data_IF_855617394916
#
_entry.id   IF_855617394916
#
_cell.length_a   1.000
_cell.length_b   1.000
_cell.length_c   1.000
_cell.angle_alpha   90.00
_cell.angle_beta   90.00
_cell.angle_gamma   90.00
#
_symmetry.space_group_name_H-M   'P 1'
#
loop_
_entity.id
_entity.type
_entity.pdbx_description
1 polymer ?
#
# COMPACT_ATOMS: atom_id res chain seq x y z
N UNK A 1 18.62 1.97 -7.50
CA UNK A 1 18.46 2.01 -6.32
C UNK A 1 16.79 2.15 -6.10
N UNK A 2 16.10 1.21 -5.13
CA UNK A 2 14.35 1.68 -5.77
C UNK A 2 13.93 2.87 -4.16
N UNK A 3 12.95 3.06 -4.52
CA UNK A 3 12.48 3.81 -3.10
C UNK A 3 11.55 2.64 -2.75
N UNK A 4 11.83 2.22 -1.67
CA UNK A 4 10.54 1.53 -0.84
C UNK A 4 9.02 2.61 -0.41
N UNK A 5 8.48 1.94 -0.41
CA UNK A 5 6.82 2.33 -0.42
C UNK A 5 5.77 1.58 -0.02
N UNK A 6 4.45 2.20 1.26
CA UNK A 6 3.57 1.57 1.19
C UNK A 6 2.41 2.17 1.70
N UNK A 7 1.19 2.11 0.68
CA UNK A 7 0.12 2.89 0.56
C UNK A 7 -0.64 2.53 1.86
N UNK A 8 -1.15 3.12 2.23
CA UNK A 8 -2.74 3.15 3.63
C UNK A 8 -3.62 3.85 2.64
N UNK A 9 -5.07 2.99 2.62
CA UNK A 9 -6.09 3.15 1.77
C UNK A 9 -7.26 3.23 2.37
N UNK A 10 -8.27 3.38 2.12
CA UNK A 10 -10.09 3.28 2.52
C UNK A 10 -11.05 3.41 1.02
N UNK A 11 -11.36 2.34 1.02
CA UNK A 11 -12.43 2.36 0.06
C UNK A 11 -13.80 1.47 0.66
N UNK A 12 -14.86 1.55 -0.19
CA UNK A 12 -16.42 0.87 0.03
C UNK A 12 -15.92 -0.76 -1.22
N UNK A 13 -14.70 -0.56 -1.25
CA UNK A 13 -14.74 -2.11 -2.31
C UNK A 13 -13.98 -2.94 -1.54
N UNK A 14 -14.33 -4.33 -1.38
CA UNK A 14 -13.65 -5.50 -1.03
C UNK A 14 -12.79 -6.06 -1.59
N UNK A 15 -11.67 -5.28 -0.79
CA UNK A 15 -10.41 -6.02 -1.56
C UNK A 15 -9.77 -7.35 -1.67
N UNK A 16 -10.49 -8.13 -0.70
CA UNK A 16 -10.01 -9.48 -0.95
C UNK A 16 -11.09 -10.29 -2.10
N UNK A 17 -12.17 -10.11 -2.55
CA UNK A 17 -13.20 -10.20 -3.19
C UNK A 17 -12.94 -9.50 -4.57
N UNK A 18 -12.00 -8.66 -4.69
CA UNK A 18 -12.11 -8.22 -5.82
C UNK A 18 -10.75 -7.95 -6.55
N UNK A 19 -9.58 -8.34 -5.54
CA UNK A 19 -7.97 -8.10 -5.55
C UNK A 19 -7.86 -6.28 -6.17
N UNK A 20 -6.32 -5.79 -6.10
CA UNK A 20 -6.08 -4.64 -5.91
C UNK A 20 -6.44 -4.18 -7.36
N UNK A 21 -6.23 -4.56 -8.58
CA UNK A 21 -6.87 -3.69 -9.69
C UNK A 21 -8.07 -3.06 -9.68
N UNK A 22 -9.38 -3.64 -9.05
CA UNK A 22 -10.41 -3.70 -9.38
C UNK A 22 -10.71 -2.19 -7.98
N UNK A 23 -10.56 -3.12 -7.10
CA UNK A 23 -10.19 -1.74 -5.80
C UNK A 23 -9.73 -0.65 -6.08
N UNK A 24 -8.60 -0.27 -7.09
CA UNK A 24 -8.25 0.97 -6.60
C UNK A 24 -9.25 1.21 -8.02
N UNK A 25 -9.54 1.12 -9.22
CA UNK A 25 -10.82 0.92 -9.93
C UNK A 25 -11.49 1.69 -9.64
N UNK A 26 -12.36 1.62 -8.46
CA UNK A 26 -13.50 1.63 -7.38
C UNK A 26 -13.58 3.38 -6.96
N UNK A 27 -14.58 3.97 -7.63
CA UNK A 27 -14.48 5.09 -6.73
C UNK A 27 -14.02 6.43 -5.82
N UNK A 28 -14.67 4.96 -5.19
CA UNK A 28 -14.01 5.47 -3.34
C UNK A 28 -12.80 5.42 -3.00
N UNK A 29 -12.46 4.84 -3.67
CA UNK A 29 -10.91 4.05 -3.49
C UNK A 29 -9.90 5.43 -3.26
N UNK A 30 -9.27 6.12 -2.03
CA UNK A 30 -8.37 6.84 -1.83
C UNK A 30 -7.17 6.45 -0.88
N UNK A 31 -6.04 7.17 -1.25
CA UNK A 31 -5.22 7.09 -0.39
C UNK A 31 -5.30 8.02 0.93
N UNK A 32 -4.38 6.96 1.97
CA UNK A 32 -4.87 8.11 3.17
C UNK A 32 -3.40 8.39 3.22
N UNK A 33 -2.24 7.71 2.76
CA UNK A 33 -0.81 8.75 3.09
C UNK A 33 -0.16 7.16 2.17
N UNK A 34 1.06 7.58 1.92
CA UNK A 34 2.25 6.47 1.56
C UNK A 34 2.76 6.62 2.54
N UNK A 35 3.88 6.16 3.12
CA UNK A 35 5.08 5.81 3.75
C UNK A 35 6.31 5.73 2.74
N UNK A 36 7.08 6.27 2.91
CA UNK A 36 8.11 5.88 1.93
C UNK A 36 9.82 5.87 2.50
N UNK A 37 10.50 5.29 2.16
CA UNK A 37 11.72 5.27 2.41
C UNK A 37 12.53 5.30 0.60
N UNK A 38 13.74 6.47 0.70
CA UNK A 38 14.70 6.05 -0.39
C UNK A 38 15.59 5.56 0.14
N UNK A 39 16.43 4.30 -0.33
CA UNK A 39 17.37 3.25 -0.29
C UNK A 39 18.69 4.46 -0.99
N UNK A 40 18.49 4.90 -1.57
CA UNK A 40 19.81 6.18 -1.92
C UNK A 40 20.20 6.66 -1.10
N UNK A 41 19.47 7.60 -0.25
CA UNK A 41 19.88 8.74 0.84
C UNK A 41 19.68 8.03 2.25
N UNK A 42 18.98 7.23 2.31
CA UNK A 42 18.75 6.60 3.62
C UNK A 42 17.15 7.82 3.97
N UNK A 43 16.47 8.72 3.72
CA UNK A 43 15.95 9.35 3.70
C UNK A 43 14.09 8.79 4.00
N UNK A 44 13.73 9.31 4.79
CA UNK A 44 12.05 8.56 5.61
C UNK A 44 11.34 9.38 4.86
N UNK A 45 9.94 9.69 4.71
CA UNK A 45 8.64 10.38 5.19
C UNK A 45 7.67 9.90 4.65
N UNK A 46 6.43 10.91 4.31
CA UNK A 46 5.02 10.77 3.89
C UNK A 46 4.88 10.90 3.09
N UNK A 47 4.08 10.73 2.20
CA UNK A 47 3.56 11.71 0.95
C UNK A 47 1.64 11.66 1.61
N UNK A 48 1.21 12.60 1.19
CA UNK A 48 -0.08 12.89 1.18
C UNK A 48 -0.94 13.14 -0.21
N UNK A 49 -1.92 12.49 -0.51
CA UNK A 49 -2.70 13.00 -1.30
C UNK A 49 -2.89 14.64 -1.82
N UNK A 50 -2.38 14.82 -2.96
CA UNK A 50 -2.59 16.24 -3.34
C UNK A 50 -0.93 17.23 -3.26
N UNK A 51 0.00 16.25 -3.00
CA UNK A 51 1.29 16.87 -2.45
C UNK A 51 1.87 16.43 -3.76
N UNK A 52 3.04 16.90 -4.68
CA UNK A 52 3.68 16.32 -5.83
C UNK A 52 4.81 15.11 -5.08
N UNK A 53 4.66 14.22 -5.88
CA UNK A 53 5.05 13.20 -6.15
C UNK A 53 7.05 13.42 -5.82
N UNK A 54 7.69 13.03 -4.73
CA UNK A 54 9.12 13.43 -5.14
C UNK A 54 9.89 12.83 -5.96
N UNK A 55 9.59 11.23 -6.60
CA UNK A 55 10.42 10.38 -6.96
C UNK A 55 9.91 9.66 -8.61
N UNK A 56 9.67 11.07 -9.02
CA UNK A 56 8.99 10.66 -10.51
C UNK A 56 10.02 10.15 -11.46
N UNK A 57 10.13 9.23 -11.86
CA UNK A 57 11.40 8.42 -13.07
C UNK A 57 12.37 7.72 -12.56
N UNK A 58 11.98 7.26 -11.00
CA UNK A 58 12.75 6.37 -9.99
C UNK A 58 11.72 4.68 -9.91
N UNK A 59 12.82 3.86 -9.93
CA UNK A 59 12.13 2.47 -9.77
C UNK A 59 11.61 2.40 -8.36
N UNK A 60 10.37 2.19 -8.10
CA UNK A 60 9.96 2.27 -6.66
C UNK A 60 9.62 0.43 -6.30
N UNK A 61 9.40 0.21 -5.02
CA UNK A 61 9.40 -1.12 -4.23
C UNK A 61 8.39 -1.19 -3.43
N UNK A 62 7.71 -2.70 -3.55
CA UNK A 62 6.82 -2.57 -2.23
C UNK A 62 6.16 -3.70 -1.89
N UNK A 63 6.51 -4.44 -0.90
CA UNK A 63 5.43 -5.90 -0.29
C UNK A 63 4.50 -6.26 -1.37
N UNK A 64 4.15 -6.60 -2.11
CA UNK A 64 2.69 -7.04 -3.05
C UNK A 64 3.04 -6.22 -4.17
N UNK A 65 3.51 -5.54 -4.57
CA UNK A 65 3.68 -4.21 -5.59
C UNK A 65 2.54 -4.67 -6.56
N UNK A 66 2.53 -5.92 -7.40
CA UNK A 66 2.01 -6.47 -8.66
C UNK A 66 0.37 -6.46 -7.85
N UNK A 67 0.03 -7.08 -6.64
CA UNK A 67 -1.29 -7.29 -6.55
C UNK A 67 -1.69 -5.76 -5.68
N UNK A 68 -1.23 -4.75 -5.54
CA UNK A 68 -1.75 -3.83 -4.89
C UNK A 68 -1.18 -2.55 -5.29
N UNK A 69 0.05 -1.67 -4.66
CA UNK A 69 0.74 -0.69 -4.90
C UNK A 69 0.92 0.08 -6.22
N UNK A 70 0.84 -0.75 -6.95
CA UNK A 70 1.62 -0.40 -8.31
C UNK A 70 0.26 0.14 -8.70
N UNK A 71 -1.36 -0.40 -8.95
CA UNK A 71 -2.44 0.37 -9.35
C UNK A 71 -2.78 1.22 -8.17
N UNK A 72 -2.10 1.83 -7.32
CA UNK A 72 -2.27 3.02 -6.72
C UNK A 72 -1.57 3.66 -7.40
N UNK A 73 0.02 3.70 -7.18
CA UNK A 73 0.87 4.38 -7.85
C UNK A 73 0.47 5.22 -9.28
N UNK A 74 -0.40 4.41 -9.93
CA UNK A 74 -0.62 4.61 -11.28
C UNK A 74 -2.11 5.29 -11.25
N UNK A 75 -2.99 5.60 -10.46
CA UNK A 75 -3.73 6.48 -9.87
C UNK A 75 -3.55 7.70 -9.68
N UNK A 76 -2.67 7.55 -9.08
CA UNK A 76 -2.33 9.10 -8.18
C UNK A 76 -0.76 9.63 -9.20
N UNK A 77 -0.88 8.90 -10.39
CA UNK A 77 0.25 9.34 -11.77
C UNK A 77 1.87 9.58 -10.94
N UNK A 78 2.63 8.48 -9.89
CA UNK A 78 3.71 8.86 -9.25
C UNK A 78 4.67 8.47 -10.43
N UNK A 79 4.74 8.14 -11.90
CA UNK A 79 5.73 7.81 -13.20
C UNK A 79 7.04 6.97 -12.70
N UNK A 80 6.68 6.01 -12.00
CA UNK A 80 7.50 4.95 -12.04
C UNK A 80 8.22 4.59 -13.12
N UNK A 81 9.49 4.39 -12.98
CA UNK A 81 10.56 3.52 -14.07
C UNK A 81 10.41 2.26 -14.14
N UNK A 82 10.30 1.67 -13.00
CA UNK A 82 9.66 0.26 -13.14
C UNK A 82 9.50 0.09 -11.34
N UNK A 83 9.52 -1.46 -11.52
CA UNK A 83 8.61 -1.95 -9.71
C UNK A 83 9.52 -3.18 -9.51
N UNK A 84 9.49 -3.38 -8.51
CA UNK A 84 10.34 -4.17 -7.70
C UNK A 84 8.89 -4.93 -6.82
N UNK A 85 8.60 -6.32 -6.92
CA UNK A 85 7.58 -6.82 -5.90
C UNK A 85 8.18 -7.55 -4.68
N UNK A 86 8.79 -7.02 -3.73
CA UNK A 86 9.79 -7.72 -2.53
C UNK A 86 8.95 -9.18 -2.01
N UNK A 87 7.61 -9.17 -2.24
CA UNK A 87 6.60 -10.28 -1.64
C UNK A 87 7.42 -11.40 -2.95
N UNK A 88 6.43 -10.83 -4.03
CA UNK A 88 7.33 -11.83 -5.45
C UNK A 88 8.95 -12.49 -5.38
N UNK A 89 10.08 -11.89 -4.87
CA UNK A 89 11.25 -12.21 -4.42
C UNK A 89 11.24 -12.89 -3.49
N UNK A 90 10.68 -12.79 -2.52
CA UNK A 90 10.59 -13.67 -1.15
C UNK A 90 10.30 -14.90 -1.70
N UNK A 91 9.07 -14.78 -2.13
CA UNK A 91 8.47 -16.41 -3.09
C UNK A 91 9.54 -17.17 -4.05
N UNK A 92 10.07 -16.68 -4.50
CA UNK A 92 11.21 -16.75 -5.50
C UNK A 92 12.36 -17.34 -4.74
N UNK A 93 12.71 -16.72 -3.56
CA UNK A 93 14.11 -17.41 -3.04
C UNK A 93 13.64 -18.43 -1.84
N UNK A 94 12.26 -18.81 -2.09
CA UNK A 94 11.96 -20.06 -0.98
C UNK A 94 11.37 -19.53 0.08
N UNK A 95 11.21 -18.47 0.10
CA UNK A 95 10.63 -17.81 1.77
C UNK A 95 9.28 -16.91 1.91
N UNK A 96 8.59 -17.18 2.99
CA UNK A 96 7.16 -16.79 3.00
C UNK A 96 6.65 -15.45 2.32
N UNK A 97 5.72 -15.44 1.48
CA UNK A 97 5.22 -14.19 0.58
C UNK A 97 4.40 -13.38 1.54
N UNK A 98 4.39 -13.62 2.96
CA UNK A 98 3.18 -12.97 3.26
C UNK A 98 4.21 -11.99 4.29
N UNK A 99 4.28 -10.64 4.44
CA UNK A 99 5.48 -9.78 5.15
C UNK A 99 5.05 -10.13 6.55
N UNK A 100 4.24 -10.70 7.58
CA UNK A 100 4.81 -10.98 8.55
C UNK A 100 5.00 -12.26 8.88
N UNK A 101 4.97 -13.03 8.41
CA UNK A 101 5.68 -14.65 8.34
C UNK A 101 7.18 -14.26 7.88
N UNK A 102 7.37 -13.56 7.00
CA UNK A 102 8.89 -13.33 6.56
C UNK A 102 9.53 -12.44 7.40
N UNK A 103 9.11 -11.29 8.05
CA UNK A 103 9.38 -10.75 9.32
C UNK A 103 10.13 -11.36 10.03
N UNK A 104 9.62 -12.34 10.90
CA UNK A 104 9.60 -13.49 11.96
C UNK A 104 10.67 -14.68 11.63
N UNK A 105 10.43 -14.93 10.03
CA UNK A 105 11.07 -16.10 10.00
C UNK A 105 12.84 -15.46 9.47
N UNK A 106 12.20 -14.31 9.20
CA UNK A 106 14.15 -13.91 8.48
C UNK A 106 14.72 -12.99 10.02
N UNK A 107 13.80 -11.80 9.70
CA UNK A 107 14.19 -10.97 11.39
C UNK A 107 14.15 -11.08 12.52
N UNK A 108 12.79 -12.21 12.82
CA UNK A 108 12.68 -12.48 14.47
C UNK A 108 11.78 -11.50 14.91
N UNK A 109 11.28 -10.32 13.63
CA UNK A 109 10.55 -9.68 14.36
C UNK A 109 9.04 -9.86 13.28
N UNK A 110 7.95 -9.69 14.54
CA UNK A 110 6.68 -9.71 14.53
C UNK A 110 5.92 -8.50 13.68
N UNK A 111 4.69 -8.44 12.86
CA UNK A 111 4.32 -7.23 12.43
C UNK A 111 3.61 -6.65 13.53
N UNK A 112 3.64 -4.76 13.68
CA UNK A 112 3.22 -4.36 14.94
C UNK A 112 1.46 -4.23 14.34
N UNK A 113 0.63 -5.18 15.85
CA UNK A 113 -0.26 -5.27 15.86
C UNK A 113 -1.29 -4.63 16.00
N UNK A 114 -0.83 -3.25 16.89
CA UNK A 114 -1.23 -2.11 17.33
C UNK A 114 -1.56 -1.38 15.77
N UNK A 115 -0.78 -1.34 14.85
CA UNK A 115 -0.56 -0.40 14.07
C UNK A 115 -1.81 -1.06 13.10
N UNK A 116 -1.29 -2.31 13.01
CA UNK A 116 -2.46 -2.90 12.18
C UNK A 116 -4.15 -3.02 12.01
N UNK A 117 -4.47 -3.11 13.29
CA UNK A 117 -5.60 -2.39 14.06
C UNK A 117 -6.13 -1.38 13.71
N UNK A 118 -5.17 -0.35 14.39
CA UNK A 118 -5.35 1.38 13.43
C UNK A 118 -5.39 1.58 12.38
N UNK A 119 -4.66 0.94 11.48
CA UNK A 119 -5.01 0.76 9.96
C UNK A 119 -6.30 0.20 9.49
N UNK A 120 -6.61 -0.70 10.19
CA UNK A 120 -8.03 -1.35 9.79
C UNK A 120 -9.05 -0.15 9.79
N UNK A 121 -9.10 0.40 11.42
CA UNK A 121 -10.44 0.88 11.68
C UNK A 121 -10.29 2.04 10.67
N UNK A 122 -9.40 2.43 10.17
CA UNK A 122 -9.27 3.96 9.60
C UNK A 122 -9.56 3.58 8.15
N UNK A 123 -9.21 2.74 7.59
CA UNK A 123 -9.31 1.99 5.87
C UNK A 123 -10.87 1.59 5.85
N UNK A 124 -11.83 1.13 6.97
CA UNK A 124 -13.69 0.87 6.38
C UNK A 124 -14.20 2.02 6.48
N UNK A 125 -14.01 2.43 5.42
CA UNK A 125 -15.22 3.54 5.04
C UNK A 125 -16.53 2.89 5.27
N UNK A 126 -17.06 2.95 6.55
CA UNK A 126 -18.56 2.69 6.77
C UNK A 126 -19.41 3.49 5.58
N UNK A 127 -20.34 2.20 5.45
CA UNK A 127 -21.53 2.73 4.49
C UNK A 127 -21.83 4.06 5.06
N UNK A 128 -22.50 5.37 4.73
CA UNK A 128 -23.33 6.39 5.70
C UNK A 128 -24.59 5.32 5.64
N UNK A 129 -24.95 5.19 6.72
CA UNK A 129 -26.38 5.10 7.11
C UNK A 129 -27.17 5.63 6.40
N UNK A 130 -28.20 5.17 5.69
CA UNK A 130 -29.28 5.68 4.71
C UNK A 130 -29.57 6.77 5.36
N UNK A 131 -29.91 8.09 5.32
CA UNK A 131 -30.59 8.89 6.11
C UNK A 131 -32.03 8.03 5.76
N UNK A 132 -33.09 8.14 6.88
CA UNK A 132 -34.13 7.80 6.47
C UNK A 132 -34.56 8.66 6.37
N UNK A 133 -35.89 8.88 5.24
CA UNK A 133 -36.63 10.36 5.25
C UNK A 133 -37.37 11.07 6.30
N UNK A 134 -36.64 10.33 7.64
CA UNK A 134 -37.63 11.47 8.94
C UNK A 134 -36.44 11.89 9.53
N UNK A 135 -34.79 12.03 9.02
CA UNK A 135 -33.89 12.27 9.76
C UNK A 135 -33.41 13.72 8.41
#
# INVERSE_FOLDING_TARGET
MPVLLDFESRSRADLKARGGRLYWEHPSSEALCVCWHDTRTGARGLWLPGEPWPFAGRVLAAHNADGFDRFAAERYRFGAAGWIDTSALARRAGLPGALDALGVQWLGVPKDDAGSRFTRALSSVRRPRALTAAE
#
